data_IF_346912930321
#
_entry.id   IF_346912930321
#
_cell.length_a   1.000
_cell.length_b   1.000
_cell.length_c   1.000
_cell.angle_alpha   90.00
_cell.angle_beta   90.00
_cell.angle_gamma   90.00
#
_symmetry.space_group_name_H-M   'P 1'
#
loop_
_entity.id
_entity.type
_entity.pdbx_description
1 polymer ?
#
# COMPACT_ATOMS: atom_id res chain seq x y z
N UNK A 1 -7.86 -12.36 16.54
CA UNK A 1 -8.04 -11.12 15.23
C UNK A 1 -9.41 -11.64 14.81
N UNK A 2 -10.25 -9.32 14.17
CA UNK A 2 -11.46 -10.37 13.33
C UNK A 2 -11.67 -11.30 12.34
N UNK A 3 -12.40 -12.09 12.13
CA UNK A 3 -11.93 -12.78 10.92
C UNK A 3 -12.13 -12.69 9.59
N UNK A 4 -12.59 -11.28 9.35
CA UNK A 4 -12.04 -10.72 8.06
C UNK A 4 -10.43 -10.30 8.00
N UNK A 5 -9.94 -9.87 8.90
CA UNK A 5 -8.19 -9.34 8.84
C UNK A 5 -7.65 -11.19 8.57
N UNK A 6 -8.08 -11.79 9.17
CA UNK A 6 -7.33 -13.58 8.56
C UNK A 6 -7.53 -14.21 7.26
N UNK A 7 -8.96 -13.32 6.42
CA UNK A 7 -8.87 -13.58 5.54
C UNK A 7 -7.92 -13.04 4.20
N UNK A 8 -7.95 -11.70 4.78
CA UNK A 8 -7.21 -10.69 4.10
C UNK A 8 -5.67 -11.30 4.22
N UNK A 9 -5.16 -11.43 5.19
CA UNK A 9 -3.93 -11.40 5.33
C UNK A 9 -3.50 -13.00 4.73
N UNK A 10 -4.20 -13.59 4.76
CA UNK A 10 -3.89 -15.08 3.58
C UNK A 10 -4.17 -14.62 2.14
N UNK A 11 -4.91 -13.88 1.85
CA UNK A 11 -5.22 -13.83 0.05
C UNK A 11 -4.73 -12.48 -0.05
N UNK A 12 -3.90 -11.40 0.90
CA UNK A 12 -2.70 -10.64 0.44
C UNK A 12 -1.12 -10.57 0.30
N UNK A 13 -1.11 -11.58 1.67
CA UNK A 13 0.42 -11.61 2.00
C UNK A 13 1.07 -13.65 1.77
N UNK A 14 -0.10 -14.50 2.42
CA UNK A 14 0.73 -15.35 2.25
C UNK A 14 0.57 -16.67 1.24
N UNK A 15 -1.10 -16.18 0.35
CA UNK A 15 -0.75 -16.93 -1.13
C UNK A 15 -0.30 -16.20 -1.79
N UNK A 16 0.15 -14.93 -1.93
CA UNK A 16 1.34 -14.34 -2.87
C UNK A 16 2.48 -14.59 -2.56
N UNK A 17 3.16 -14.35 -0.96
CA UNK A 17 4.42 -15.04 -0.82
C UNK A 17 4.78 -16.41 -1.03
N UNK A 18 3.92 -17.17 -0.86
CA UNK A 18 3.93 -18.64 -0.32
C UNK A 18 3.52 -19.30 -1.89
N UNK A 19 2.77 -19.14 -2.59
CA UNK A 19 2.48 -19.33 -3.56
C UNK A 19 2.37 -18.91 -5.24
N UNK A 20 2.36 -18.10 -4.94
CA UNK A 20 2.78 -17.25 -6.29
C UNK A 20 3.93 -16.49 -6.50
N UNK A 21 4.98 -15.76 -5.96
CA UNK A 21 5.84 -15.50 -6.11
C UNK A 21 7.02 -16.46 -6.42
N UNK A 22 6.88 -17.65 -5.73
CA UNK A 22 8.14 -18.53 -6.04
C UNK A 22 7.29 -19.32 -7.57
N UNK A 23 6.20 -18.92 -7.94
CA UNK A 23 5.98 -19.24 -9.35
C UNK A 23 6.52 -18.15 -10.45
N UNK A 24 6.14 -17.03 -10.02
CA UNK A 24 6.71 -15.76 -10.86
C UNK A 24 8.42 -15.94 -11.13
N UNK A 25 9.06 -16.27 -9.90
CA UNK A 25 10.61 -16.27 -9.82
C UNK A 25 11.31 -17.56 -10.85
N UNK A 26 10.02 -18.25 -10.77
CA UNK A 26 10.42 -19.41 -11.26
C UNK A 26 10.23 -20.10 -13.20
N UNK A 27 9.77 -18.25 -13.40
CA UNK A 27 9.31 -18.32 -14.67
C UNK A 27 10.50 -17.09 -15.68
N UNK A 28 10.89 -17.40 -16.98
CA UNK A 28 12.16 -16.46 -17.68
C UNK A 28 11.02 -15.41 -17.22
N UNK A 29 12.13 -14.18 -16.51
CA UNK A 29 11.83 -12.84 -16.38
C UNK A 29 11.28 -12.43 -18.31
N UNK A 30 10.27 -12.08 -18.57
CA UNK A 30 9.92 -11.47 -19.50
C UNK A 30 8.83 -10.68 -19.14
N UNK A 31 9.09 -8.98 -18.85
CA UNK A 31 8.50 -7.92 -18.21
C UNK A 31 8.82 -7.15 -16.76
N UNK A 32 7.99 -6.01 -16.79
CA UNK A 32 7.82 -5.84 -16.00
C UNK A 32 8.09 -5.48 -13.84
N UNK A 33 7.53 -6.94 -14.04
CA UNK A 33 7.61 -7.40 -12.38
C UNK A 33 9.33 -7.99 -11.94
N UNK A 34 10.09 -7.19 -10.95
CA UNK A 34 11.26 -7.18 -10.25
C UNK A 34 10.82 -8.50 -9.32
N UNK A 35 11.62 -9.14 -8.89
CA UNK A 35 11.87 -10.16 -7.17
C UNK A 35 12.31 -9.01 -6.55
N UNK A 36 12.17 -9.27 -5.47
CA UNK A 36 13.12 -8.61 -4.03
C UNK A 36 14.29 -8.29 -4.45
N UNK A 37 14.57 -9.37 -4.64
CA UNK A 37 16.19 -9.09 -5.61
C UNK A 37 16.72 -8.32 -6.49
N UNK A 38 15.81 -8.37 -7.93
CA UNK A 38 15.60 -7.55 -8.39
C UNK A 38 15.27 -5.97 -8.24
N UNK A 39 14.95 -5.39 -6.97
CA UNK A 39 15.06 -4.30 -6.67
C UNK A 39 15.97 -4.02 -6.10
N UNK A 40 16.98 -4.60 -5.77
CA UNK A 40 17.94 -4.31 -4.59
C UNK A 40 19.15 -3.27 -5.14
N UNK A 41 19.23 -3.20 -6.65
CA UNK A 41 19.93 -2.44 -7.29
C UNK A 41 19.15 -0.51 -7.39
N UNK A 42 17.55 -0.95 -6.73
CA UNK A 42 17.04 0.63 -6.79
C UNK A 42 17.25 1.05 -5.63
N UNK A 43 17.97 0.54 -4.68
CA UNK A 43 17.15 0.56 -3.18
C UNK A 43 18.44 1.26 -2.63
N UNK A 44 18.20 2.25 -1.63
CA UNK A 44 19.66 3.17 -0.86
C UNK A 44 19.78 1.74 0.47
N UNK A 45 18.87 1.15 0.67
CA UNK A 45 19.23 -0.01 2.02
C UNK A 45 18.73 -1.23 1.74
N UNK A 46 18.59 -2.48 1.89
CA UNK A 46 18.26 -3.68 2.08
C UNK A 46 16.82 -3.91 2.02
N UNK A 47 16.32 -4.40 1.74
CA UNK A 47 15.10 -4.97 2.23
C UNK A 47 14.84 -5.61 3.43
N UNK A 48 13.72 -4.86 4.48
CA UNK A 48 14.26 -5.49 6.08
C UNK A 48 12.53 -6.01 5.98
N UNK A 49 12.38 -6.42 7.62
CA UNK A 49 10.89 -6.76 8.26
C UNK A 49 10.79 -5.77 9.39
N UNK A 50 9.82 -5.05 8.70
CA UNK A 50 8.76 -3.85 10.14
C UNK A 50 7.37 -4.97 10.16
N UNK A 51 7.32 -5.79 11.34
CA UNK A 51 6.19 -6.54 10.93
C UNK A 51 5.29 -6.30 12.52
N UNK A 52 6.13 -5.02 13.73
CA UNK A 52 5.91 -4.35 14.87
C UNK A 52 5.87 -3.04 15.42
N UNK A 53 5.29 -2.22 13.63
CA UNK A 53 6.19 -0.84 13.80
C UNK A 53 5.80 -0.10 15.29
N UNK A 54 4.87 -0.15 16.16
CA UNK A 54 4.98 0.85 17.36
C UNK A 54 5.77 0.11 18.31
N UNK A 55 6.36 -1.09 18.52
CA UNK A 55 7.37 -1.88 19.36
C UNK A 55 8.25 -0.67 20.01
N UNK A 56 9.41 -0.50 20.78
CA UNK A 56 10.60 -0.03 20.58
C UNK A 56 11.49 -0.31 19.60
N UNK A 57 11.51 -1.45 19.58
CA UNK A 57 12.13 -1.76 18.43
C UNK A 57 11.96 -1.41 16.94
N UNK A 58 10.73 -1.71 16.83
CA UNK A 58 10.24 -1.26 15.75
C UNK A 58 10.49 0.25 15.72
N UNK A 59 10.21 1.13 16.37
CA UNK A 59 10.09 2.80 16.49
C UNK A 59 11.39 3.18 15.88
N UNK A 60 12.27 2.20 16.91
CA UNK A 60 13.70 2.78 16.53
C UNK A 60 14.48 1.83 14.93
N UNK A 61 14.03 1.20 14.36
CA UNK A 61 14.34 0.41 13.29
C UNK A 61 14.14 1.45 12.35
N UNK A 62 12.36 2.53 12.56
CA UNK A 62 12.05 3.13 11.98
C UNK A 62 12.71 4.49 11.48
N UNK A 63 13.13 4.58 12.79
CA UNK A 63 13.52 5.96 13.09
C UNK A 63 14.99 6.00 12.42
N UNK A 64 15.94 5.09 12.78
CA UNK A 64 17.20 4.66 11.86
C UNK A 64 17.42 4.80 10.80
N UNK A 65 15.94 4.85 9.86
CA UNK A 65 16.33 5.05 8.59
C UNK A 65 16.23 6.78 8.37
N UNK A 66 15.85 7.64 9.12
CA UNK A 66 15.88 9.17 9.04
C UNK A 66 14.44 9.21 7.71
N UNK A 67 13.41 8.98 8.04
CA UNK A 67 12.75 9.28 6.78
C UNK A 67 11.98 10.35 7.02
N UNK A 68 12.29 11.20 5.57
CA UNK A 68 11.33 12.53 5.54
C UNK A 68 9.96 11.95 5.57
N UNK A 69 9.44 10.86 4.59
CA UNK A 69 8.29 10.93 4.39
C UNK A 69 8.16 9.04 4.34
N UNK A 70 7.14 8.54 4.70
CA UNK A 70 6.73 7.14 4.88
C UNK A 70 5.42 6.80 3.76
N UNK A 71 5.82 5.99 2.91
CA UNK A 71 4.76 5.50 1.94
C UNK A 71 4.02 4.28 2.07
N UNK A 72 3.13 3.67 2.99
CA UNK A 72 2.38 2.56 2.73
C UNK A 72 1.65 2.21 2.13
N UNK A 73 1.57 0.98 1.51
CA UNK A 73 1.34 0.43 0.65
C UNK A 73 1.17 -1.00 0.98
N UNK A 74 -0.42 -1.59 0.71
CA UNK A 74 -0.85 -2.85 2.07
C UNK A 74 -0.21 -3.14 2.95
N UNK A 75 0.19 -2.88 3.85
CA UNK A 75 0.75 -2.76 5.14
C UNK A 75 -0.27 -3.06 5.84
N UNK A 76 0.00 -4.21 6.50
CA UNK A 76 -0.94 -5.09 7.60
C UNK A 76 -0.93 -4.46 9.07
N UNK A 77 0.00 -3.69 9.28
CA UNK A 77 -0.16 -2.86 10.54
C UNK A 77 -0.62 -1.58 10.79
N UNK A 78 -1.37 -1.42 11.48
CA UNK A 78 -1.36 0.20 11.85
C UNK A 78 -0.31 1.05 12.88
N UNK A 79 -0.33 1.73 11.99
CA UNK A 79 0.67 2.97 12.65
C UNK A 79 0.09 4.02 13.28
N UNK A 80 0.63 3.67 14.61
CA UNK A 80 0.33 4.95 15.81
C UNK A 80 1.32 5.67 15.75
N UNK A 81 0.38 6.95 16.67
CA UNK A 81 0.96 8.14 16.75
C UNK A 81 2.84 8.32 17.06
N UNK A 82 3.33 7.41 17.62
CA UNK A 82 5.14 7.49 17.60
C UNK A 82 5.12 7.04 16.42
N UNK A 83 4.74 5.98 15.99
CA UNK A 83 5.30 5.44 14.38
C UNK A 83 5.35 6.80 13.75
N UNK A 84 4.11 7.65 13.91
CA UNK A 84 3.23 8.70 12.53
C UNK A 84 3.98 9.87 12.67
N UNK A 85 5.18 10.06 14.08
CA UNK A 85 5.27 11.34 14.16
C UNK A 85 7.28 11.43 14.07
N UNK A 86 7.68 10.03 13.16
CA UNK A 86 9.29 9.78 12.83
C UNK A 86 9.45 10.35 11.57
N UNK A 87 8.42 10.38 10.51
CA UNK A 87 8.79 10.67 9.57
C UNK A 87 8.41 12.47 8.97
N UNK A 88 9.36 13.26 8.80
CA UNK A 88 9.41 14.66 8.96
C UNK A 88 7.92 15.48 7.69
N UNK A 89 7.92 15.05 7.21
CA UNK A 89 6.66 14.74 6.16
C UNK A 89 5.24 14.36 6.07
N UNK A 90 5.34 13.25 7.37
CA UNK A 90 4.76 12.43 7.16
C UNK A 90 4.14 10.81 7.16
N UNK A 91 3.11 10.66 6.52
CA UNK A 91 2.79 8.77 6.39
C UNK A 91 1.67 8.91 4.93
N UNK A 92 2.21 9.20 4.07
CA UNK A 92 0.86 8.71 2.95
C UNK A 92 0.89 7.33 2.68
N UNK A 93 -0.98 6.98 2.99
CA UNK A 93 -1.22 5.33 2.18
C UNK A 93 -2.11 5.64 0.78
N UNK A 94 -1.47 4.31 0.15
CA UNK A 94 -1.81 3.65 -1.08
C UNK A 94 -2.82 3.16 -0.99
N UNK A 95 -4.29 3.02 -0.43
CA UNK A 95 -5.42 2.01 -0.33
C UNK A 95 -5.92 1.65 -1.07
N UNK A 96 -6.13 0.30 -1.35
CA UNK A 96 -6.90 -0.05 -2.71
C UNK A 96 -8.59 -0.34 -2.41
N UNK A 97 -9.18 0.81 -2.57
CA UNK A 97 -10.37 0.81 -2.66
C UNK A 97 -10.47 2.63 -2.73
N UNK A 98 -11.89 2.61 -3.00
CA UNK A 98 -12.65 3.86 -2.84
C UNK A 98 -13.31 4.40 -1.39
N UNK A 99 -12.52 5.60 -1.17
CA UNK A 99 -12.43 6.39 0.14
C UNK A 99 -13.58 7.46 0.30
N UNK A 100 -14.93 7.42 1.13
CA UNK A 100 -14.33 6.92 2.60
C UNK A 100 -15.45 5.42 2.51
N UNK A 101 -15.87 5.11 1.05
CA UNK A 101 -16.95 4.07 1.01
C UNK A 101 -16.48 2.93 1.35
N UNK A 102 -15.03 1.67 0.67
CA UNK A 102 -14.48 1.29 1.44
C UNK A 102 -13.67 1.16 2.01
N UNK A 103 -13.58 1.42 3.47
CA UNK A 103 -12.54 1.64 4.41
C UNK A 103 -12.06 0.27 4.57
N UNK A 104 -10.73 -0.23 5.14
CA UNK A 104 -10.39 -1.13 5.93
C UNK A 104 -9.87 -2.04 4.97
N UNK A 105 -9.88 -3.66 5.65
CA UNK A 105 -9.27 -4.43 4.66
C UNK A 105 -10.28 -4.97 3.27
N UNK A 106 -9.76 -5.44 2.35
CA UNK A 106 -10.67 -6.26 1.63
C UNK A 106 -11.38 -5.36 0.48
N UNK A 107 -11.25 -4.15 0.36
CA UNK A 107 -11.94 -3.03 -0.12
C UNK A 107 -12.13 -3.18 -1.18
N UNK A 108 -10.85 -3.57 -2.07
CA UNK A 108 -11.40 -3.93 -3.73
C UNK A 108 -12.38 -5.61 -3.93
N UNK A 109 -12.22 -6.22 -2.81
CA UNK A 109 -13.05 -7.68 -3.04
C UNK A 109 -14.33 -6.95 -2.79
N UNK A 110 -14.55 -6.12 -2.14
CA UNK A 110 -15.66 -5.42 -1.48
C UNK A 110 -16.65 -4.68 -2.55
N UNK A 111 -15.85 -4.21 -3.10
CA UNK A 111 -16.22 -3.26 -4.57
C UNK A 111 -16.94 -4.45 -5.09
N UNK A 112 -16.06 -5.54 -5.79
CA UNK A 112 -15.92 -6.87 -6.57
C UNK A 112 -17.55 -7.05 -6.39
N UNK A 113 -17.25 -7.32 -4.95
CA UNK A 113 -18.81 -8.15 -4.37
C UNK A 113 -19.97 -7.65 -4.60
N UNK A 114 -19.97 -5.94 -4.66
CA UNK A 114 -20.91 -4.89 -4.74
C UNK A 114 -21.46 -5.09 -6.01
N UNK A 115 -20.64 -5.57 -7.04
CA UNK A 115 -20.84 -5.56 -8.40
C UNK A 115 -20.46 -3.94 -8.98
N UNK A 116 -19.65 -2.92 -8.51
CA UNK A 116 -18.70 -1.93 -8.87
C UNK A 116 -18.39 -2.42 -10.53
N UNK A 117 -18.33 -1.36 -11.10
CA UNK A 117 -18.36 -1.46 -12.52
C UNK A 117 -17.04 -0.67 -13.02
N UNK A 118 -16.59 0.42 -11.53
CA UNK A 118 -15.21 0.53 -11.25
C UNK A 118 -14.29 0.09 -10.03
N UNK A 119 -12.90 0.06 -10.33
CA UNK A 119 -12.30 0.05 -9.07
C UNK A 119 -11.46 1.00 -8.78
N UNK A 120 -11.36 1.46 -7.94
CA UNK A 120 -10.37 2.60 -7.52
C UNK A 120 -9.42 2.23 -6.06
N UNK A 121 -8.22 3.15 -6.27
CA UNK A 121 -7.32 3.06 -5.67
C UNK A 121 -7.44 4.36 -5.15
N UNK A 122 -7.33 4.67 -3.29
CA UNK A 122 -7.07 6.32 -3.08
C UNK A 122 -5.92 6.63 -2.09
N UNK A 123 -4.97 7.35 -2.84
CA UNK A 123 -4.02 8.05 -1.64
C UNK A 123 -4.47 9.02 -1.19
N UNK A 124 -3.98 8.69 0.03
CA UNK A 124 -4.59 9.84 0.99
C UNK A 124 -3.47 9.74 2.21
N UNK A 125 -3.33 10.89 3.20
CA UNK A 125 -2.62 10.78 4.45
C UNK A 125 -3.07 9.96 5.56
N UNK A 126 -2.20 9.56 6.34
CA UNK A 126 -2.62 8.80 7.81
C UNK A 126 -2.07 9.69 8.78
N UNK A 127 -3.30 10.55 9.11
CA UNK A 127 -2.98 11.29 10.18
C UNK A 127 -3.21 11.00 11.23
N UNK A 128 -4.01 9.85 11.54
CA UNK A 128 -3.84 9.41 12.69
C UNK A 128 -4.00 7.25 12.81
N UNK A 129 -4.21 6.81 13.97
CA UNK A 129 -4.55 5.30 13.99
C UNK A 129 -5.90 4.81 13.50
N UNK A 130 -6.81 6.01 13.39
CA UNK A 130 -8.07 5.55 12.90
C UNK A 130 -8.19 5.12 11.35
N UNK A 131 -8.55 3.91 10.91
CA UNK A 131 -8.55 3.13 9.50
C UNK A 131 -8.86 3.96 8.48
N UNK A 132 -7.82 4.41 7.67
CA UNK A 132 -8.07 5.01 6.09
C UNK A 132 -9.08 6.23 6.64
N UNK A 133 -9.31 7.09 7.29
CA UNK A 133 -10.00 8.32 7.43
C UNK A 133 -9.14 9.75 7.46
N UNK A 134 -7.94 9.70 6.90
CA UNK A 134 -7.11 10.64 6.54
C UNK A 134 -7.42 11.47 5.28
N UNK A 135 -7.00 12.78 4.99
CA UNK A 135 -7.01 13.64 4.08
C UNK A 135 -7.09 12.56 2.71
N UNK A 136 -7.66 12.93 1.90
CA UNK A 136 -7.59 12.39 0.64
C UNK A 136 -6.92 13.40 -0.62
N UNK A 137 -6.07 12.95 -0.79
CA UNK A 137 -4.73 13.33 -2.09
C UNK A 137 -5.67 13.52 -3.16
N UNK A 138 -5.70 11.98 -3.78
CA UNK A 138 -6.53 11.40 -5.18
C UNK A 138 -7.12 10.45 -4.76
N UNK A 139 -7.90 9.74 -5.76
CA UNK A 139 -8.31 8.63 -5.86
C UNK A 139 -8.50 8.38 -8.08
N UNK A 140 -7.75 7.17 -7.95
CA UNK A 140 -7.75 6.72 -9.27
C UNK A 140 -8.61 5.47 -9.25
N UNK A 141 -9.10 5.58 -10.73
CA UNK A 141 -10.30 4.71 -10.68
C UNK A 141 -9.68 3.71 -12.33
N UNK A 142 -10.30 2.55 -12.30
CA UNK A 142 -9.94 1.88 -13.44
C UNK A 142 -11.29 0.68 -13.76
N UNK A 143 -11.55 0.85 -15.25
CA UNK A 143 -13.02 -0.42 -15.41
C UNK A 143 -12.39 -1.94 -14.62
N UNK A 144 -13.22 -2.63 -13.85
CA UNK A 144 -13.41 -3.51 -13.61
C UNK A 144 -13.08 -4.36 -14.34
N UNK A 145 -12.36 -5.42 -14.33
CA UNK A 145 -11.76 -6.87 -15.45
C UNK A 145 -12.61 -7.82 -14.64
N UNK A 146 -13.89 -8.11 -15.45
CA UNK A 146 -14.95 -9.14 -14.79
C UNK A 146 -14.43 -10.24 -15.38
N UNK A 147 -13.30 -10.35 -16.56
CA UNK A 147 -12.70 -11.87 -16.68
C UNK A 147 -11.74 -12.03 -15.77
N UNK A 148 -10.82 -11.54 -14.92
CA UNK A 148 -9.78 -11.73 -14.61
C UNK A 148 -10.03 -11.62 -12.60
N UNK A 149 -9.54 -12.28 -11.88
CA UNK A 149 -9.38 -12.99 -10.57
C UNK A 149 -9.44 -11.66 -9.87
N UNK A 150 -9.67 -11.70 -8.57
CA UNK A 150 -9.23 -10.01 -7.69
C UNK A 150 -8.11 -10.00 -7.58
N UNK A 151 -7.03 -10.93 -7.39
CA UNK A 151 -5.59 -10.45 -7.26
C UNK A 151 -5.40 -9.36 -8.74
N UNK A 152 -5.48 -10.53 -9.78
CA UNK A 152 -5.20 -9.23 -11.32
C UNK A 152 -5.70 -7.88 -11.29
N UNK A 153 -7.33 -7.58 -11.05
CA UNK A 153 -8.01 -6.53 -10.63
C UNK A 153 -7.23 -5.48 -9.65
N UNK A 154 -6.86 -6.11 -8.52
CA UNK A 154 -6.47 -5.07 -7.27
C UNK A 154 -4.62 -4.59 -7.79
N UNK A 155 -3.85 -5.75 -8.67
CA UNK A 155 -2.71 -5.51 -9.00
C UNK A 155 -2.96 -4.55 -10.28
N UNK A 156 -3.70 -4.17 -10.66
CA UNK A 156 -4.44 -3.13 -12.06
C UNK A 156 -4.20 -2.13 -11.19
N UNK A 157 -4.98 -2.18 -9.96
CA UNK A 157 -4.78 -0.23 -9.62
C UNK A 157 -3.63 0.14 -9.12
N UNK A 158 -2.68 -0.66 -8.97
CA UNK A 158 -1.33 -0.18 -8.63
C UNK A 158 -0.41 1.09 -9.66
N UNK A 159 -0.72 0.78 -11.00
CA UNK A 159 0.29 1.59 -12.22
C UNK A 159 -0.24 2.98 -11.51
N UNK A 160 -1.62 3.28 -11.83
CA UNK A 160 -2.32 4.74 -11.49
C UNK A 160 -1.62 5.30 -10.00
N UNK A 161 -2.17 4.07 -8.96
CA UNK A 161 -1.80 4.46 -7.65
C UNK A 161 -0.61 4.73 -7.57
N UNK A 162 0.65 4.45 -8.27
CA UNK A 162 2.06 4.68 -8.03
C UNK A 162 2.56 5.98 -9.12
N UNK A 163 1.75 6.32 -9.87
CA UNK A 163 1.98 7.55 -10.73
C UNK A 163 1.25 8.74 -9.67
N UNK A 164 0.26 8.61 -8.82
CA UNK A 164 -0.58 8.82 -8.04
C UNK A 164 0.46 9.63 -6.99
N UNK A 165 1.33 8.81 -6.29
CA UNK A 165 2.31 8.59 -5.22
C UNK A 165 3.61 9.85 -5.86
N UNK A 166 3.86 9.70 -6.76
CA UNK A 166 4.92 9.76 -7.79
C UNK A 166 4.82 11.53 -7.55
N UNK A 167 3.27 11.70 -8.30
CA UNK A 167 2.98 13.28 -8.36
C UNK A 167 3.19 13.59 -6.62
N UNK A 168 2.36 13.09 -5.57
CA UNK A 168 2.34 13.82 -4.78
C UNK A 168 3.97 13.72 -4.35
N UNK A 169 4.75 12.89 -4.08
CA UNK A 169 6.05 13.60 -4.08
C UNK A 169 6.67 14.21 -4.56
N UNK A 170 6.34 15.23 -5.54
CA UNK A 170 7.03 16.01 -6.32
C UNK A 170 6.04 17.25 -5.48
N UNK A 171 4.78 17.26 -5.25
CA UNK A 171 4.23 18.08 -4.43
C UNK A 171 4.70 18.87 -3.50
N UNK A 172 5.31 17.41 -2.21
CA UNK A 172 5.76 18.00 -1.41
C UNK A 172 7.13 18.15 -1.31
N UNK A 173 8.13 18.09 -2.46
CA UNK A 173 9.10 18.25 -2.66
C UNK A 173 9.34 19.97 -3.20
N UNK A 174 8.30 20.48 -3.57
CA UNK A 174 8.25 21.92 -3.73
C UNK A 174 7.53 22.56 -2.57
N UNK A 175 7.66 22.03 -1.16
CA UNK A 175 7.21 22.65 -0.19
C UNK A 175 5.68 22.80 -0.11
N UNK A 176 4.85 22.43 -0.65
CA UNK A 176 3.71 22.61 -1.16
C UNK A 176 2.79 21.10 -0.56
N UNK A 177 1.17 21.36 -0.41
CA UNK A 177 0.51 20.25 0.29
C UNK A 177 -0.10 19.56 -0.84
N UNK A 178 0.16 18.08 -1.23
CA UNK A 178 -0.70 17.42 -2.50
C UNK A 178 -2.14 17.34 -2.09
N UNK A 179 -2.84 17.62 -0.51
CA UNK A 179 -4.08 17.23 -0.70
C UNK A 179 -4.79 18.92 -0.49
N UNK A 180 -4.00 20.04 -1.08
CA UNK A 180 -4.80 21.16 -0.83
C UNK A 180 -5.26 21.93 -2.15
#
# INVERSE_FOLDING_TARGET
>A
AAPGLATASFYEQTLPLELLFPLIDAQPKHGELLTFQGLNPFLLAPIASLNQPNSTEGLGTLAATEPDLVISIRYGCILEAAALSIPTKGVLNLHSGRLPEYRGVMATFRAMLAGDEKLCSTLHWIDDATIDTGRIISIQSQDRAPQQCYLANTIGLYTAGCSAILEAVSVLEAGQDPAA
#
